data_IF_385288419013
#
_entry.id   IF_385288419013
#
_cell.length_a   1.000
_cell.length_b   1.000
_cell.length_c   1.000
_cell.angle_alpha   90.00
_cell.angle_beta   90.00
_cell.angle_gamma   90.00
#
_symmetry.space_group_name_H-M   'P 1'
#
loop_
_entity.id
_entity.type
_entity.pdbx_description
1 polymer ?
#
# COMPACT_ATOMS: atom_id res chain seq x y z
N UNK A 1 22.65 52.51 15.96
CA UNK A 1 23.07 51.03 15.99
C UNK A 1 21.31 50.24 16.58
N UNK A 2 20.68 50.93 15.84
CA UNK A 2 18.98 50.25 15.72
C UNK A 2 18.69 49.57 14.66
N UNK A 3 19.26 49.75 13.09
CA UNK A 3 19.03 49.00 11.98
C UNK A 3 19.53 47.69 12.18
N UNK A 4 20.95 48.01 12.70
CA UNK A 4 21.41 46.29 12.63
C UNK A 4 20.59 45.12 12.97
N UNK A 5 20.35 45.82 14.45
CA UNK A 5 19.43 44.25 14.83
C UNK A 5 18.06 43.66 14.54
N UNK A 6 17.77 44.83 13.91
CA UNK A 6 16.02 44.36 13.18
C UNK A 6 16.48 43.92 11.76
N UNK A 7 17.83 43.56 11.03
CA UNK A 7 18.03 42.68 10.09
C UNK A 7 18.72 41.31 10.81
N UNK A 8 19.40 41.24 11.86
CA UNK A 8 19.98 39.68 12.21
C UNK A 8 18.53 39.05 12.95
N UNK A 9 17.13 39.83 13.14
CA UNK A 9 16.25 39.15 13.91
C UNK A 9 15.45 38.81 12.46
N UNK A 10 15.29 39.36 11.54
CA UNK A 10 14.38 39.00 10.28
C UNK A 10 15.21 37.85 9.88
N UNK A 11 16.73 38.19 9.92
CA UNK A 11 17.14 36.47 8.96
C UNK A 11 17.25 35.44 9.39
N UNK A 12 17.37 35.98 11.17
CA UNK A 12 16.65 34.54 11.89
C UNK A 12 15.15 33.84 11.78
N UNK A 13 13.95 34.76 11.68
CA UNK A 13 13.01 34.42 11.56
C UNK A 13 13.08 33.68 10.03
N UNK A 14 13.48 34.41 9.17
CA UNK A 14 13.46 33.79 7.73
C UNK A 14 13.73 32.27 7.65
N UNK A 15 15.25 32.00 8.12
CA UNK A 15 15.88 30.77 7.84
C UNK A 15 15.20 30.06 8.98
N UNK A 16 14.77 30.32 9.94
CA UNK A 16 13.45 29.24 10.92
C UNK A 16 12.90 28.76 10.63
N UNK A 17 11.67 29.98 9.77
CA UNK A 17 10.55 29.90 9.22
C UNK A 17 10.43 28.70 7.68
N UNK A 18 11.65 28.99 7.52
CA UNK A 18 11.85 28.32 5.90
C UNK A 18 12.68 26.56 6.30
N UNK A 19 13.72 27.10 7.34
CA UNK A 19 13.87 25.16 7.71
C UNK A 19 12.56 24.60 8.36
N UNK A 20 11.84 25.05 9.06
CA UNK A 20 10.70 24.87 9.84
C UNK A 20 9.66 23.94 8.64
N UNK A 21 9.20 24.79 7.81
CA UNK A 21 8.61 24.19 7.12
C UNK A 21 8.77 23.76 5.82
N UNK A 22 10.18 23.47 5.78
CA UNK A 22 10.87 22.45 4.50
C UNK A 22 11.41 20.75 5.79
N UNK A 23 10.88 21.08 6.68
CA UNK A 23 11.13 19.97 7.52
C UNK A 23 9.79 19.30 8.01
N UNK A 24 8.83 20.07 7.81
CA UNK A 24 7.54 19.46 8.08
C UNK A 24 6.95 19.23 6.92
N UNK A 25 7.43 19.54 5.81
CA UNK A 25 7.12 19.00 4.33
C UNK A 25 7.81 17.91 4.31
N UNK A 26 9.12 17.93 4.43
CA UNK A 26 9.70 16.54 3.91
C UNK A 26 8.44 14.72 4.42
N UNK A 27 8.61 14.43 5.79
CA UNK A 27 7.59 13.81 6.08
C UNK A 27 6.01 13.68 6.02
N UNK A 28 5.76 14.94 5.25
CA UNK A 28 4.21 14.84 4.57
C UNK A 28 4.38 14.07 3.16
N UNK A 29 5.27 15.12 2.57
CA UNK A 29 5.71 14.39 1.36
C UNK A 29 5.96 12.60 1.33
N UNK A 30 5.99 12.32 2.63
CA UNK A 30 6.85 11.33 2.52
C UNK A 30 5.76 10.39 2.82
N UNK A 31 4.83 11.08 3.49
CA UNK A 31 3.46 10.16 4.26
C UNK A 31 2.71 9.87 2.83
N UNK A 32 2.28 11.22 1.70
CA UNK A 32 1.63 10.96 0.63
C UNK A 32 2.75 10.24 -0.61
N UNK A 33 3.53 10.09 -0.62
CA UNK A 33 4.68 8.93 -1.71
C UNK A 33 5.01 7.59 -1.26
N UNK A 34 4.66 7.01 0.33
CA UNK A 34 4.35 6.27 0.81
C UNK A 34 3.23 5.59 -0.10
N UNK A 35 2.92 4.80 -1.06
CA UNK A 35 2.10 3.57 -1.57
C UNK A 35 1.96 2.60 0.28
N UNK A 36 0.93 2.65 0.28
CA UNK A 36 0.53 1.89 1.46
C UNK A 36 1.07 0.74 0.67
N UNK A 37 1.97 -0.10 1.49
CA UNK A 37 2.27 -1.08 1.97
C UNK A 37 1.86 -2.16 2.34
N UNK A 38 0.44 -2.25 2.05
CA UNK A 38 -0.20 -3.46 2.47
C UNK A 38 -0.21 -4.23 1.37
N UNK A 39 0.71 -5.12 1.69
CA UNK A 39 1.80 -5.92 0.58
C UNK A 39 2.51 -7.35 1.97
N UNK A 40 2.33 -7.02 3.23
CA UNK A 40 3.30 -8.02 3.61
C UNK A 40 2.19 -9.67 3.28
N UNK A 41 1.00 -8.93 3.75
CA UNK A 41 -0.34 -10.38 3.85
C UNK A 41 -0.96 -10.92 2.50
N UNK A 42 -0.44 -9.53 1.78
CA UNK A 42 -1.32 -10.17 -0.03
C UNK A 42 -0.25 -10.42 -0.46
N UNK A 43 1.28 -10.42 -0.41
CA UNK A 43 2.06 -11.11 -1.00
C UNK A 43 2.25 -12.68 -0.77
N UNK A 44 1.41 -12.96 0.78
CA UNK A 44 1.72 -14.53 1.18
C UNK A 44 0.79 -15.37 0.18
N UNK A 45 -0.66 -14.61 0.34
CA UNK A 45 -1.97 -15.58 0.17
C UNK A 45 -1.71 -15.00 -1.64
N UNK A 46 -1.13 -13.77 -2.23
CA UNK A 46 -1.24 -14.05 -3.80
C UNK A 46 -0.31 -14.95 -3.77
N UNK A 47 0.96 -15.23 -3.60
CA UNK A 47 2.04 -16.77 -3.56
C UNK A 47 1.14 -17.76 -3.61
N UNK A 48 0.59 -17.82 -2.54
CA UNK A 48 -0.10 -19.40 -2.46
C UNK A 48 -0.57 -19.55 -3.62
N UNK A 49 -2.01 -18.54 -3.86
CA UNK A 49 -3.22 -18.37 -5.11
C UNK A 49 -2.47 -18.67 -6.18
N UNK A 50 -1.16 -18.25 -6.56
CA UNK A 50 -0.32 -17.87 -8.08
C UNK A 50 0.42 -19.04 -7.72
N UNK A 51 0.27 -20.43 -6.82
CA UNK A 51 1.15 -21.47 -6.93
C UNK A 51 0.00 -22.46 -7.46
N UNK A 52 -1.02 -22.27 -6.69
CA UNK A 52 -2.65 -23.64 -6.94
C UNK A 52 -2.99 -23.16 -8.03
N UNK A 53 -3.09 -22.22 -8.59
CA UNK A 53 -3.89 -21.63 -9.86
C UNK A 53 -2.57 -21.22 -11.08
N UNK A 54 -1.57 -22.21 -10.76
CA UNK A 54 0.06 -22.09 -11.86
C UNK A 54 -0.74 -22.57 -13.22
N UNK A 55 -1.19 -23.25 -13.54
CA UNK A 55 -1.99 -23.93 -14.47
C UNK A 55 -2.41 -22.95 -15.63
N UNK A 56 -3.47 -22.02 -14.69
CA UNK A 56 -3.88 -20.64 -15.15
C UNK A 56 -3.29 -19.49 -15.35
N UNK A 57 -3.77 -19.04 -16.66
CA UNK A 57 -3.44 -17.18 -16.95
C UNK A 57 -3.44 -16.78 -16.43
N UNK A 58 -2.73 -15.46 -16.27
CA UNK A 58 -2.66 -14.23 -15.27
C UNK A 58 -3.99 -13.58 -15.40
N UNK A 59 -4.80 -13.36 -16.59
CA UNK A 59 -5.94 -12.54 -17.25
C UNK A 59 -7.16 -13.49 -16.52
N UNK A 60 -7.23 -14.82 -16.49
CA UNK A 60 -8.25 -15.85 -16.12
C UNK A 60 -7.74 -15.65 -14.32
N UNK A 61 -6.97 -15.86 -13.73
CA UNK A 61 -6.78 -15.74 -12.24
C UNK A 61 -7.33 -14.11 -11.46
N UNK A 62 -6.90 -13.31 -12.73
CA UNK A 62 -7.50 -12.35 -11.94
C UNK A 62 -9.14 -11.78 -12.31
N UNK A 63 -9.29 -12.64 -12.90
CA UNK A 63 -11.09 -12.81 -13.06
C UNK A 63 -11.49 -13.48 -12.48
N UNK A 64 -11.11 -14.79 -11.73
CA UNK A 64 -11.36 -15.47 -10.61
C UNK A 64 -11.32 -14.68 -9.18
N UNK A 65 -10.35 -14.17 -8.81
CA UNK A 65 -10.04 -13.07 -7.74
C UNK A 65 -11.64 -12.26 -7.75
N UNK A 66 -11.50 -11.53 -8.86
CA UNK A 66 -13.07 -10.72 -9.21
C UNK A 66 -14.45 -11.25 -8.96
N UNK A 67 -14.38 -12.51 -9.25
CA UNK A 67 -15.47 -13.45 -8.76
C UNK A 67 -16.12 -13.63 -7.72
N UNK A 68 -14.74 -14.06 -6.74
CA UNK A 68 -14.43 -13.94 -5.64
C UNK A 68 -14.87 -13.25 -4.69
N UNK A 69 -14.48 -11.94 -4.49
CA UNK A 69 -14.71 -10.29 -4.39
C UNK A 69 -16.22 -10.35 -4.35
N UNK A 70 -16.59 -10.63 -6.22
CA UNK A 70 -17.88 -9.67 -5.88
C UNK A 70 -19.21 -11.05 -5.31
N UNK A 71 -19.27 -12.44 -5.28
CA UNK A 71 -19.72 -13.39 -4.79
C UNK A 71 -19.63 -12.97 -3.17
N UNK A 72 -18.79 -12.64 -2.57
CA UNK A 72 -19.04 -12.44 -1.45
C UNK A 72 -18.43 -10.94 -0.40
N UNK A 73 -18.47 -9.99 -1.55
CA UNK A 73 -18.39 -8.88 -1.08
C UNK A 73 -17.53 -8.18 -0.16
N UNK A 74 -16.16 -8.72 -0.80
CA UNK A 74 -14.63 -9.04 0.35
C UNK A 74 -13.52 -8.21 -0.63
N UNK A 75 -12.51 -7.70 -0.37
CA UNK A 75 -11.30 -7.47 -0.80
C UNK A 75 -10.48 -9.04 -1.37
N UNK A 76 -9.93 -8.29 -2.49
CA UNK A 76 -9.18 -9.19 -3.20
C UNK A 76 -8.61 -10.22 -2.47
N UNK A 77 -7.82 -9.80 -1.18
CA UNK A 77 -7.01 -10.72 -0.56
C UNK A 77 -7.73 -11.82 0.34
N UNK A 78 -8.99 -11.53 0.73
CA UNK A 78 -9.97 -12.05 0.92
C UNK A 78 -10.76 -13.58 0.03
N UNK A 79 -10.72 -12.60 -1.59
CA UNK A 79 -11.27 -13.60 -2.49
C UNK A 79 -10.21 -14.61 -2.73
N UNK A 80 -8.71 -14.46 -2.55
CA UNK A 80 -7.83 -15.35 -2.96
C UNK A 80 -7.66 -16.04 -2.12
N UNK A 81 -7.80 -16.00 -0.71
CA UNK A 81 -7.76 -17.14 -0.01
C UNK A 81 -8.94 -17.50 -0.40
N UNK A 82 -10.65 -17.39 -0.16
CA UNK A 82 -11.90 -18.00 -0.54
C UNK A 82 -11.28 -19.17 -2.01
N UNK A 83 -11.00 -18.43 -2.95
CA UNK A 83 -10.61 -19.12 -4.04
C UNK A 83 -9.89 -20.66 -3.44
N UNK A 84 -8.51 -20.05 -2.55
CA UNK A 84 -7.94 -21.20 -2.19
C UNK A 84 -8.37 -22.54 -1.31
N UNK A 85 -8.98 -21.89 -0.57
CA UNK A 85 -9.92 -22.75 0.00
C UNK A 85 -10.57 -23.69 -0.26
N UNK A 86 -11.46 -23.23 -1.06
CA UNK A 86 -12.35 -24.04 -2.36
C UNK A 86 -11.45 -24.78 -2.65
N UNK A 87 -10.75 -24.92 -3.95
CA UNK A 87 -9.73 -25.60 -4.37
C UNK A 87 -9.17 -26.53 -3.30
N UNK A 88 -8.74 -26.53 -1.90
CA UNK A 88 -8.40 -27.49 -1.14
C UNK A 88 -9.08 -28.25 -0.78
N UNK A 89 -10.67 -27.67 -0.64
CA UNK A 89 -11.79 -28.82 -0.67
C UNK A 89 -11.81 -29.74 -1.48
N UNK A 90 -12.17 -29.08 -2.53
CA UNK A 90 -12.28 -29.95 -4.34
C UNK A 90 -11.02 -30.81 -4.07
N UNK A 91 -9.97 -30.67 -3.94
CA UNK A 91 -8.46 -31.42 -4.03
C UNK A 91 -8.71 -32.51 -3.05
N UNK A 92 -9.30 -32.65 -1.71
CA UNK A 92 -9.30 -33.40 -0.86
C UNK A 92 -10.63 -34.43 -0.93
N UNK A 93 -11.70 -34.29 -2.36
CA UNK A 93 -12.39 -34.95 -2.14
C UNK A 93 -11.87 -36.39 -3.64
N UNK A 94 -11.09 -36.27 -4.28
CA UNK A 94 -10.26 -36.98 -5.18
C UNK A 94 -9.11 -37.63 -4.35
#
# INVERSE_FOLDING_TARGET
MGVQMQYVMAAVIGVGGGFLAFCLLGPLIEWFHRPRVVSSATSENERRFRSVFSIMDEARRQSLIKYYADKFGCNADQAMMHAVQEWKRDANRW
#
